data_IF_412930303320
#
_entry.id   IF_412930303320
#
_cell.length_a   1.000
_cell.length_b   1.000
_cell.length_c   1.000
_cell.angle_alpha   90.00
_cell.angle_beta   90.00
_cell.angle_gamma   90.00
#
_symmetry.space_group_name_H-M   'P 1'
#
loop_
_entity.id
_entity.type
_entity.pdbx_description
1 polymer ?
#
# COMPACT_ATOMS: atom_id res chain seq x y z
N UNK A 1 -30.61 67.18 -37.88
CA UNK A 1 -29.91 66.61 -36.47
C UNK A 1 -29.89 65.16 -36.59
N UNK A 2 -28.83 64.36 -37.58
CA UNK A 2 -29.33 62.94 -37.41
C UNK A 2 -28.43 62.21 -35.90
N UNK A 3 -29.20 61.68 -35.42
CA UNK A 3 -28.36 61.16 -34.20
C UNK A 3 -27.42 59.54 -34.50
N UNK A 4 -26.81 59.18 -34.60
CA UNK A 4 -26.02 57.63 -34.72
C UNK A 4 -26.06 57.00 -33.51
N UNK A 5 -26.58 56.11 -33.18
CA UNK A 5 -26.33 55.16 -32.35
C UNK A 5 -25.53 54.36 -32.52
N UNK A 6 -24.39 54.59 -31.87
CA UNK A 6 -23.18 52.94 -31.81
C UNK A 6 -24.03 51.97 -31.41
N UNK A 7 -24.29 51.06 -31.43
CA UNK A 7 -24.02 49.60 -30.91
C UNK A 7 -22.96 48.79 -30.91
N UNK A 8 -22.29 48.94 -29.15
CA UNK A 8 -21.12 48.04 -29.17
C UNK A 8 -21.41 46.79 -28.58
N UNK A 9 -20.81 45.60 -29.59
CA UNK A 9 -21.06 44.40 -29.23
C UNK A 9 -20.41 43.98 -28.11
N UNK A 10 -20.67 43.63 -27.13
CA UNK A 10 -19.85 42.50 -26.23
C UNK A 10 -19.26 41.30 -26.86
N UNK A 11 -18.71 41.10 -27.21
CA UNK A 11 -18.24 39.21 -27.87
C UNK A 11 -17.61 38.85 -26.11
N UNK A 12 -18.77 37.93 -26.18
CA UNK A 12 -18.61 37.33 -24.89
C UNK A 12 -17.65 35.78 -25.50
N UNK A 13 -16.38 35.95 -25.07
CA UNK A 13 -15.87 34.60 -25.63
C UNK A 13 -15.84 33.65 -24.43
N UNK A 14 -17.09 33.20 -24.12
CA UNK A 14 -16.87 31.84 -23.66
C UNK A 14 -15.50 30.79 -23.89
N UNK A 15 -14.37 31.10 -22.85
CA UNK A 15 -13.52 29.92 -22.90
C UNK A 15 -14.35 28.86 -22.05
N UNK A 16 -14.34 27.60 -22.76
CA UNK A 16 -15.17 26.22 -22.67
C UNK A 16 -13.20 25.89 -22.13
N UNK A 17 -12.99 25.65 -20.74
CA UNK A 17 -12.40 24.92 -20.20
C UNK A 17 -12.76 23.67 -20.38
N UNK A 18 -11.67 22.95 -21.42
CA UNK A 18 -11.68 21.16 -21.43
C UNK A 18 -11.22 20.92 -19.97
N UNK A 19 -11.78 20.68 -18.59
CA UNK A 19 -11.18 20.04 -17.61
C UNK A 19 -11.32 18.04 -18.07
N UNK A 20 -9.88 17.86 -18.74
CA UNK A 20 -9.72 16.57 -18.90
C UNK A 20 -10.01 15.70 -17.41
N UNK A 21 -11.16 14.51 -17.52
CA UNK A 21 -11.40 13.89 -16.80
C UNK A 21 -10.16 13.58 -15.63
N UNK A 22 -9.87 13.58 -14.27
CA UNK A 22 -8.47 13.27 -13.84
C UNK A 22 -8.65 11.92 -13.74
N UNK A 23 -7.95 10.87 -14.56
CA UNK A 23 -7.69 9.34 -14.53
C UNK A 23 -7.78 9.20 -12.64
N UNK A 24 -8.22 8.73 -12.47
CA UNK A 24 -8.05 7.93 -11.25
C UNK A 24 -6.69 7.28 -10.67
N UNK A 25 -5.66 7.41 -9.80
CA UNK A 25 -4.72 6.78 -9.95
C UNK A 25 -4.83 5.16 -9.72
N UNK A 26 -4.33 4.46 -10.17
CA UNK A 26 -4.56 2.82 -9.68
C UNK A 26 -3.75 2.52 -8.66
N UNK A 27 -4.35 2.49 -7.77
CA UNK A 27 -3.49 1.72 -6.53
C UNK A 27 -3.26 0.52 -6.22
N UNK A 28 -2.38 0.00 -6.16
CA UNK A 28 -1.75 -1.77 -5.57
C UNK A 28 -1.61 -1.65 -4.33
N UNK A 29 -1.38 -2.82 -3.95
CA UNK A 29 -1.12 -3.27 -2.72
C UNK A 29 0.19 -2.24 -2.50
N UNK A 30 0.53 -1.40 -1.43
CA UNK A 30 2.18 -0.86 -1.29
C UNK A 30 3.22 -1.73 -1.26
N UNK A 31 4.11 -1.53 -2.46
CA UNK A 31 5.29 -1.85 -1.86
C UNK A 31 6.59 -1.71 -1.41
N UNK A 32 6.43 -0.47 -1.06
CA UNK A 32 7.37 0.28 0.34
C UNK A 32 7.84 -0.53 1.37
N UNK A 33 8.87 -1.17 1.37
CA UNK A 33 9.78 -1.36 2.53
C UNK A 33 11.12 -1.74 2.18
N UNK A 34 11.66 -2.64 3.04
CA UNK A 34 12.81 -3.12 2.79
C UNK A 34 12.42 -4.67 2.16
N UNK A 35 13.21 -5.34 1.12
CA UNK A 35 13.17 -6.72 0.61
C UNK A 35 14.20 -7.23 1.22
N UNK A 36 14.52 -8.41 1.97
CA UNK A 36 15.41 -9.39 1.70
C UNK A 36 15.27 -11.22 1.89
N UNK A 37 16.49 -11.36 1.69
CA UNK A 37 16.03 -12.80 1.57
C UNK A 37 16.52 -13.56 2.76
N UNK A 38 16.34 -14.06 3.54
CA UNK A 38 16.49 -14.44 5.14
C UNK A 38 17.79 -15.49 5.38
N UNK A 39 17.49 -15.73 4.30
CA UNK A 39 18.36 -17.20 3.91
C UNK A 39 20.10 -16.57 3.60
N UNK A 40 20.17 -15.30 3.52
CA UNK A 40 21.07 -14.64 2.52
C UNK A 40 21.49 -13.18 2.76
N UNK A 41 21.99 -12.73 4.03
CA UNK A 41 21.90 -11.69 4.85
C UNK A 41 23.15 -11.08 4.52
N UNK A 42 23.01 -9.93 4.42
CA UNK A 42 24.23 -8.93 4.14
C UNK A 42 23.62 -8.32 2.65
N UNK A 43 22.81 -8.17 1.82
CA UNK A 43 22.23 -7.51 0.77
C UNK A 43 20.69 -7.45 0.97
N UNK A 44 19.58 -6.41 0.05
CA UNK A 44 18.56 -5.55 -0.08
C UNK A 44 17.95 -5.04 -0.70
N UNK A 45 17.32 -5.26 -0.91
CA UNK A 45 16.12 -3.79 -1.76
C UNK A 45 15.41 -3.41 -1.43
N UNK A 46 15.39 -1.74 -1.28
CA UNK A 46 13.88 -0.76 -1.24
C UNK A 46 13.50 -0.44 -2.29
N UNK A 47 12.32 -0.31 -1.67
CA UNK A 47 11.53 0.00 -2.78
C UNK A 47 10.51 0.77 -1.99
N UNK A 48 10.14 2.39 -3.25
CA UNK A 48 9.15 3.30 -2.65
C UNK A 48 8.50 3.19 -3.64
N UNK A 49 6.86 3.00 -3.29
CA UNK A 49 6.34 3.25 -4.32
C UNK A 49 5.56 4.67 -4.34
N UNK A 50 4.92 4.74 -5.64
CA UNK A 50 4.05 6.23 -5.82
C UNK A 50 3.23 5.74 -6.48
N UNK A 51 1.90 5.57 -6.65
CA UNK A 51 0.81 5.29 -6.83
C UNK A 51 0.58 3.72 -7.74
N UNK A 52 0.81 3.53 -9.14
CA UNK A 52 1.33 2.63 -9.63
C UNK A 52 2.99 1.81 -10.12
N UNK A 53 3.30 2.73 -9.96
CA UNK A 53 4.96 3.23 -9.95
C UNK A 53 6.43 2.80 -8.75
N UNK A 54 7.15 2.33 -8.96
CA UNK A 54 8.14 1.28 -7.74
C UNK A 54 9.29 2.33 -8.01
N UNK A 55 10.19 3.29 -7.28
CA UNK A 55 11.70 3.28 -7.07
C UNK A 55 12.05 2.25 -6.89
N UNK A 56 13.13 1.48 -6.87
CA UNK A 56 13.56 0.32 -6.34
C UNK A 56 15.28 0.66 -5.95
N UNK A 57 15.94 0.18 -5.08
CA UNK A 57 17.34 0.33 -4.85
C UNK A 57 17.99 -0.55 -3.68
N UNK A 58 18.35 -0.96 -4.79
CA UNK A 58 19.25 -2.89 -4.53
C UNK A 58 20.99 -2.46 -4.09
N UNK A 59 21.29 -3.04 -2.69
CA UNK A 59 22.51 -3.31 -2.48
C UNK A 59 23.16 -4.47 -2.06
N UNK A 60 24.04 -4.35 -3.13
CA UNK A 60 24.55 -6.38 -3.27
C UNK A 60 26.05 -5.78 -3.18
N UNK A 61 26.76 -6.36 -3.45
CA UNK A 61 28.22 -7.06 -3.39
C UNK A 61 28.83 -7.26 -4.80
N UNK A 62 29.29 -6.47 -5.49
CA UNK A 62 30.44 -6.98 -6.38
C UNK A 62 30.98 -8.32 -6.35
N UNK A 63 31.77 -9.09 -7.51
CA UNK A 63 32.82 -10.09 -7.48
C UNK A 63 33.67 -9.85 -6.64
N UNK A 64 34.58 -8.48 -6.34
CA UNK A 64 35.54 -8.22 -5.16
C UNK A 64 35.39 -8.05 -4.16
N UNK A 65 33.97 -8.55 -3.83
CA UNK A 65 33.05 -8.01 -2.16
C UNK A 65 33.07 -6.52 -1.81
N UNK A 66 33.02 -5.83 -2.60
CA UNK A 66 32.86 -4.39 -2.66
C UNK A 66 31.55 -4.06 -2.83
N UNK A 67 31.10 -3.26 -1.80
CA UNK A 67 29.55 -2.66 -1.73
C UNK A 67 29.44 -1.87 -3.10
N UNK A 68 28.58 -2.36 -4.00
CA UNK A 68 27.66 -1.55 -4.46
C UNK A 68 26.28 -1.34 -4.94
N UNK A 69 25.58 -0.17 -5.10
CA UNK A 69 24.31 -0.33 -5.80
C UNK A 69 23.31 0.07 -6.84
N UNK A 70 22.46 -0.59 -7.37
CA UNK A 70 21.91 -0.44 -8.61
C UNK A 70 20.66 -0.33 -7.99
N UNK A 71 19.64 0.63 -9.00
CA UNK A 71 18.31 1.07 -8.94
C UNK A 71 17.77 1.58 -10.21
N UNK A 72 16.36 1.80 -10.32
CA UNK A 72 15.80 2.09 -11.22
C UNK A 72 14.42 2.12 -10.74
N UNK A 73 13.45 3.26 -12.22
CA UNK A 73 11.66 2.94 -11.62
C UNK A 73 10.74 1.83 -12.47
N UNK A 74 10.68 0.78 -11.74
CA UNK A 74 9.88 -0.25 -12.07
C UNK A 74 8.32 0.22 -12.71
N UNK A 75 7.60 0.05 -13.69
CA UNK A 75 6.03 0.05 -14.57
C UNK A 75 5.49 -0.71 -14.02
N UNK A 76 4.15 -0.77 -13.58
CA UNK A 76 3.50 -1.66 -13.79
C UNK A 76 3.64 -2.58 -15.62
N UNK A 77 3.48 -3.93 -15.80
CA UNK A 77 3.91 -4.34 -16.98
C UNK A 77 2.43 -5.01 -17.27
N UNK A 78 0.91 -4.28 -17.16
CA UNK A 78 -0.24 -5.03 -17.11
C UNK A 78 -0.09 -6.51 -17.00
N UNK A 79 0.58 -7.13 -16.44
CA UNK A 79 0.30 -8.60 -15.75
C UNK A 79 0.08 -8.03 -13.76
N UNK A 80 -1.17 -8.73 -13.04
CA UNK A 80 -1.11 -8.49 -12.15
C UNK A 80 -0.54 -8.59 -10.78
N UNK A 81 -0.05 -7.88 -10.43
CA UNK A 81 0.98 -7.75 -9.05
C UNK A 81 2.40 -7.80 -10.00
N UNK A 82 2.90 -7.39 -10.71
CA UNK A 82 3.83 -7.30 -11.73
C UNK A 82 4.36 -6.06 -12.11
N UNK A 83 6.01 -5.79 -11.75
CA UNK A 83 6.51 -4.17 -12.04
C UNK A 83 7.88 -4.74 -12.98
N UNK A 84 8.12 -4.20 -13.49
CA UNK A 84 9.42 -3.81 -14.55
C UNK A 84 10.21 -2.79 -15.13
N UNK A 85 11.38 -2.64 -15.09
CA UNK A 85 12.04 -1.46 -15.81
C UNK A 85 13.28 -1.90 -15.66
N UNK A 86 14.18 -0.97 -16.08
CA UNK A 86 15.67 -0.86 -16.57
C UNK A 86 16.09 -0.70 -14.88
N UNK A 87 17.40 -1.77 -14.97
CA UNK A 87 18.56 -1.29 -14.41
C UNK A 87 20.00 -0.81 -14.65
N UNK A 88 20.31 0.64 -13.51
CA UNK A 88 21.25 1.68 -13.51
C UNK A 88 22.09 0.86 -12.44
N UNK A 89 23.72 1.47 -13.10
CA UNK A 89 24.62 1.60 -12.16
C UNK A 89 24.61 3.02 -12.18
N UNK A 90 25.40 3.83 -11.48
CA UNK A 90 25.49 5.39 -11.54
C UNK A 90 26.76 5.46 -10.75
N UNK A 91 27.85 6.37 -11.16
CA UNK A 91 29.06 7.25 -10.28
C UNK A 91 28.55 8.82 -10.18
N UNK A 92 29.76 9.27 -9.20
CA UNK A 92 29.43 10.71 -9.33
C UNK A 92 30.60 11.23 -9.06
N UNK A 93 30.90 12.32 -8.35
CA UNK A 93 31.63 13.08 -7.81
C UNK A 93 31.56 12.63 -5.88
N UNK A 94 33.04 12.13 -5.11
CA UNK A 94 32.71 12.43 -3.86
C UNK A 94 32.12 13.11 -3.34
N UNK A 95 31.12 12.95 -2.33
CA UNK A 95 30.08 13.92 -1.56
C UNK A 95 30.99 15.19 -0.79
N UNK A 96 31.98 14.83 -0.28
CA UNK A 96 32.53 15.63 -0.08
C UNK A 96 33.25 17.05 -0.71
N UNK A 97 33.07 17.01 -1.74
CA UNK A 97 33.97 18.13 -2.70
C UNK A 97 33.16 19.19 -2.95
N UNK A 98 33.96 20.03 -2.51
CA UNK A 98 33.94 21.50 -2.27
C UNK A 98 34.40 22.29 -3.39
N UNK A 99 33.45 23.16 -4.64
CA UNK A 99 32.43 22.82 -4.44
C UNK A 99 31.83 21.19 -5.58
N UNK A 100 30.88 21.14 -5.07
CA UNK A 100 30.36 19.88 -6.01
C UNK A 100 30.21 19.79 -7.55
N UNK A 101 30.52 19.00 -8.08
CA UNK A 101 30.66 19.15 -9.58
C UNK A 101 29.48 18.49 -10.10
N UNK A 102 28.11 18.34 -10.47
CA UNK A 102 27.33 17.95 -10.64
C UNK A 102 27.86 17.18 -12.11
N UNK A 103 28.42 17.96 -12.93
CA UNK A 103 28.96 16.95 -14.07
C UNK A 103 29.74 15.64 -14.40
N UNK A 104 30.11 15.56 -13.21
CA UNK A 104 30.66 14.65 -13.06
C UNK A 104 29.70 12.78 -12.65
N UNK A 105 28.63 13.17 -12.66
CA UNK A 105 27.49 12.42 -12.53
C UNK A 105 27.75 11.38 -14.00
N UNK A 106 27.42 10.26 -13.99
CA UNK A 106 27.27 9.43 -15.16
C UNK A 106 26.02 8.08 -14.90
N UNK A 107 25.45 7.84 -15.15
CA UNK A 107 24.14 6.59 -15.30
C UNK A 107 24.60 5.39 -16.94
N UNK A 108 24.37 4.38 -15.92
CA UNK A 108 24.19 3.39 -17.18
C UNK A 108 23.76 2.18 -17.30
N UNK A 109 22.98 1.75 -17.94
CA UNK A 109 22.16 0.71 -17.82
C UNK A 109 22.99 -0.84 -17.54
N UNK A 110 22.77 -1.51 -16.51
CA UNK A 110 23.29 -2.86 -16.72
C UNK A 110 22.30 -3.57 -17.15
N UNK A 111 20.96 -3.69 -17.17
CA UNK A 111 19.73 -4.96 -17.14
C UNK A 111 19.01 -4.41 -17.33
N UNK A 112 17.53 -5.16 -16.41
CA UNK A 112 16.43 -4.90 -16.23
C UNK A 112 16.34 -5.41 -14.93
N UNK A 113 14.91 -5.11 -14.08
CA UNK A 113 14.98 -5.55 -12.89
C UNK A 113 13.08 -5.68 -13.12
N UNK A 114 12.67 -6.90 -12.61
CA UNK A 114 10.96 -7.39 -12.50
C UNK A 114 10.84 -7.77 -11.35
N UNK A 115 10.23 -7.13 -10.55
CA UNK A 115 9.37 -7.35 -9.62
C UNK A 115 7.98 -8.42 -9.54
N UNK A 116 7.78 -9.07 -9.11
CA UNK A 116 6.31 -9.97 -8.75
C UNK A 116 6.17 -10.35 -7.39
N UNK A 117 5.32 -9.37 -7.10
CA UNK A 117 4.51 -9.60 -5.44
C UNK A 117 3.91 -10.94 -5.68
N UNK A 118 4.09 -11.83 -4.29
CA UNK A 118 3.51 -13.00 -4.60
C UNK A 118 2.35 -12.96 -3.16
N UNK A 119 2.29 -12.24 -2.45
CA UNK A 119 1.37 -11.53 -1.57
C UNK A 119 1.57 -10.35 -1.27
N UNK A 120 1.04 -10.18 0.60
CA UNK A 120 1.42 -8.88 1.03
C UNK A 120 2.96 -8.97 1.32
N UNK A 121 3.45 -9.78 1.84
CA UNK A 121 4.63 -10.33 2.66
C UNK A 121 5.76 -11.11 1.62
N UNK A 122 5.61 -11.25 0.72
CA UNK A 122 6.57 -12.32 -0.11
C UNK A 122 6.34 -11.53 -1.53
N UNK A 123 7.59 -12.03 -2.05
CA UNK A 123 7.58 -11.97 -3.98
C UNK A 123 9.23 -11.78 -4.66
N UNK A 124 9.29 -12.31 -6.01
CA UNK A 124 10.01 -12.84 -6.66
C UNK A 124 10.71 -11.65 -7.12
N UNK A 125 11.44 -11.70 -6.77
CA UNK A 125 12.50 -10.75 -8.01
C UNK A 125 13.51 -11.30 -8.36
N UNK A 126 13.67 -10.67 -10.24
CA UNK A 126 14.43 -11.13 -10.98
C UNK A 126 15.28 -9.96 -11.89
N UNK A 127 16.82 -10.02 -12.12
CA UNK A 127 17.52 -8.78 -12.42
C UNK A 127 18.50 -9.36 -13.35
N UNK A 128 18.62 -8.47 -13.78
CA UNK A 128 19.93 -8.34 -14.56
C UNK A 128 21.24 -7.84 -14.83
N UNK A 129 22.67 -7.84 -14.24
CA UNK A 129 23.34 -7.12 -14.10
C UNK A 129 24.69 -7.82 -15.12
N UNK A 130 24.41 -6.93 -16.37
CA UNK A 130 25.95 -7.07 -17.55
C UNK A 130 25.87 -8.85 -17.66
N UNK A 131 24.42 -9.06 -18.43
CA UNK A 131 24.71 -10.50 -19.22
C UNK A 131 24.26 -11.63 -17.68
N UNK A 132 24.38 -11.20 -16.34
CA UNK A 132 24.04 -12.23 -15.22
C UNK A 132 22.52 -11.86 -15.05
N UNK A 133 21.99 -13.22 -14.97
CA UNK A 133 20.70 -13.15 -14.47
C UNK A 133 20.77 -13.70 -13.32
N UNK A 134 19.56 -13.16 -12.00
CA UNK A 134 19.35 -13.39 -11.35
C UNK A 134 18.02 -13.57 -11.00
N UNK A 135 17.54 -14.63 -9.97
CA UNK A 135 16.14 -14.90 -9.41
C UNK A 135 16.31 -14.99 -7.86
N UNK A 136 16.05 -14.14 -6.96
CA UNK A 136 15.49 -14.31 -5.22
C UNK A 136 13.94 -14.36 -5.05
N UNK A 137 13.80 -15.08 -4.21
CA UNK A 137 12.64 -14.94 -3.31
C UNK A 137 12.87 -13.90 -2.31
N UNK A 138 12.06 -12.99 -1.69
CA UNK A 138 11.77 -11.87 -1.12
C UNK A 138 11.18 -11.98 -0.07
N UNK A 139 11.11 -11.73 1.15
CA UNK A 139 9.94 -10.86 2.36
C UNK A 139 10.63 -9.81 3.09
N UNK A 140 9.43 -8.76 3.45
CA UNK A 140 9.59 -8.09 4.03
C UNK A 140 10.48 -7.62 5.24
N UNK A 141 11.26 -6.62 5.10
CA UNK A 141 12.34 -7.24 6.43
C UNK A 141 11.00 -6.08 8.10
N UNK A 142 10.86 -6.65 8.75
CA UNK A 142 10.52 -5.90 9.92
C UNK A 142 11.77 -5.46 10.54
N UNK A 143 11.94 -4.35 10.54
CA UNK A 143 12.79 -3.27 11.44
C UNK A 143 12.10 -3.12 13.20
N UNK A 144 11.30 -2.95 13.00
CA UNK A 144 10.54 -2.81 14.59
C UNK A 144 9.20 -3.26 14.27
N UNK A 145 8.52 -3.96 15.60
CA UNK A 145 7.13 -4.24 15.82
C UNK A 145 6.26 -2.77 15.99
N UNK A 146 5.43 -2.41 15.29
CA UNK A 146 4.62 -1.49 15.45
C UNK A 146 3.55 -2.00 16.48
N UNK A 147 3.06 -0.82 17.00
CA UNK A 147 1.82 -0.45 18.42
C UNK A 147 0.69 -0.37 17.27
N UNK A 148 -0.11 -1.26 17.24
CA UNK A 148 -1.33 -1.22 16.63
C UNK A 148 -2.16 -0.73 17.51
N UNK A 149 -2.40 -0.92 18.95
CA UNK A 149 -3.40 0.01 19.39
C UNK A 149 -3.94 1.08 19.78
N UNK A 150 -4.63 1.39 19.92
CA UNK A 150 -5.70 2.75 20.74
C UNK A 150 -7.18 2.85 20.19
N UNK A 151 -7.85 3.79 20.21
CA UNK A 151 -8.42 4.30 19.85
C UNK A 151 -8.80 5.54 18.55
N UNK A 152 -9.93 5.01 17.77
CA UNK A 152 -9.79 5.35 16.34
C UNK A 152 -10.93 5.58 15.89
N UNK A 153 -11.46 6.79 14.86
CA UNK A 153 -12.79 6.93 14.42
C UNK A 153 -12.72 7.26 13.49
N UNK A 154 -13.42 6.64 12.26
CA UNK A 154 -13.45 6.89 10.61
C UNK A 154 -14.40 6.17 9.91
N UNK A 155 -14.05 5.47 8.79
CA UNK A 155 -15.24 4.81 7.97
C UNK A 155 -15.09 3.18 7.77
N UNK A 156 -15.50 2.32 7.61
CA UNK A 156 -15.67 1.40 6.66
C UNK A 156 -16.51 1.06 5.54
N UNK A 157 -15.66 0.31 4.78
CA UNK A 157 -16.02 0.39 3.35
C UNK A 157 -16.69 -1.21 3.31
N UNK A 158 -18.05 -1.60 2.88
CA UNK A 158 -17.95 -3.40 2.91
C UNK A 158 -19.22 -3.76 1.91
N UNK A 159 -18.39 -4.69 1.53
CA UNK A 159 -18.98 -5.78 0.27
C UNK A 159 -19.26 -7.23 1.01
N UNK A 160 -20.80 -7.28 0.95
CA UNK A 160 -21.29 -8.66 1.40
C UNK A 160 -21.51 -8.98 -0.07
N UNK A 161 -21.61 -10.07 -0.04
CA UNK A 161 -21.58 -11.35 -1.33
C UNK A 161 -22.02 -12.57 -1.14
N UNK A 162 -22.58 -13.90 -1.64
CA UNK A 162 -22.79 -15.10 -1.32
C UNK A 162 -23.54 -15.34 0.07
N UNK A 163 -24.47 -14.92 0.15
CA UNK A 163 -25.71 -14.49 0.98
C UNK A 163 -26.22 -15.37 1.43
N UNK A 164 -27.09 -16.31 2.27
CA UNK A 164 -27.86 -17.10 2.69
C UNK A 164 -29.34 -16.38 1.71
N UNK A 165 -29.62 -15.16 1.94
CA UNK A 165 -30.72 -14.48 1.51
C UNK A 165 -29.55 -13.54 0.67
N UNK A 166 -30.14 -13.28 -0.88
CA UNK A 166 -29.68 -12.50 -1.88
C UNK A 166 -29.86 -10.82 -1.41
N UNK A 167 -30.53 -10.44 -0.94
CA UNK A 167 -30.94 -9.40 -0.31
C UNK A 167 -29.83 -8.64 0.75
N UNK A 168 -29.42 -9.58 1.23
CA UNK A 168 -28.02 -8.93 2.12
C UNK A 168 -26.87 -9.30 1.24
N UNK A 169 -26.51 -9.25 -0.03
CA UNK A 169 -25.42 -8.97 -1.08
C UNK A 169 -25.65 -7.29 -1.50
N UNK A 170 -25.11 -6.82 -0.20
CA UNK A 170 -24.83 -5.17 -0.71
C UNK A 170 -24.04 -4.53 -0.22
N UNK A 171 -23.68 -3.45 -0.50
CA UNK A 171 -22.66 -2.63 -0.35
C UNK A 171 -22.81 -1.60 0.26
N UNK A 172 -21.87 -1.48 1.76
CA UNK A 172 -22.48 -0.48 2.72
C UNK A 172 -21.06 0.59 3.28
N UNK A 173 -21.54 2.14 3.17
CA UNK A 173 -20.31 2.37 3.72
C UNK A 173 -20.57 3.02 5.45
N UNK A 174 -19.82 2.99 6.33
CA UNK A 174 -20.39 3.35 7.90
C UNK A 174 -19.44 3.78 8.40
N UNK A 175 -19.86 5.02 9.26
CA UNK A 175 -18.92 4.99 10.11
C UNK A 175 -18.83 4.54 11.46
N UNK A 176 -17.83 4.29 12.08
CA UNK A 176 -16.98 3.32 12.85
C UNK A 176 -16.16 4.27 13.64
N UNK A 177 -16.53 3.58 15.29
CA UNK A 177 -15.42 3.75 16.10
C UNK A 177 -14.47 2.44 15.88
N UNK A 178 -13.03 2.22 16.54
CA UNK A 178 -12.28 1.14 16.57
C UNK A 178 -11.51 1.76 17.70
N UNK A 179 -11.45 0.23 18.89
CA UNK A 179 -10.71 0.22 19.93
C UNK A 179 -9.47 -1.00 19.48
N UNK A 180 -8.59 -0.97 19.30
CA UNK A 180 -7.57 -1.75 19.02
C UNK A 180 -6.74 -1.60 20.51
N UNK A 181 -6.78 -3.30 21.22
CA UNK A 181 -6.29 -3.64 22.02
C UNK A 181 -4.75 -4.85 21.67
N UNK A 182 -3.81 -4.60 21.53
CA UNK A 182 -2.67 -5.14 21.22
C UNK A 182 -1.95 -5.79 22.91
N UNK A 183 -2.37 -7.06 22.79
CA UNK A 183 -1.59 -7.95 23.82
C UNK A 183 0.22 -8.00 24.13
N UNK A 184 0.29 -8.15 22.95
CA UNK A 184 1.69 -8.32 22.63
C UNK A 184 1.87 -8.52 20.96
N UNK A 185 3.14 -8.76 20.15
CA UNK A 185 3.18 -9.06 19.09
C UNK A 185 2.43 -10.07 17.79
N UNK A 186 1.95 -10.73 18.88
CA UNK A 186 1.13 -12.01 18.14
C UNK A 186 -0.14 -12.04 18.29
N UNK A 187 -0.52 -11.25 19.27
CA UNK A 187 -2.47 -11.41 19.74
C UNK A 187 -2.82 -9.98 19.66
N UNK A 188 -4.15 -9.89 19.04
CA UNK A 188 -4.66 -8.83 19.27
C UNK A 188 -6.53 -8.90 19.32
N UNK A 189 -7.17 -7.70 20.18
CA UNK A 189 -8.45 -7.56 20.20
C UNK A 189 -9.08 -6.52 19.35
N UNK A 190 -10.02 -6.09 18.49
CA UNK A 190 -10.41 -5.01 17.99
C UNK A 190 -12.24 -5.08 18.34
N UNK A 191 -12.38 -3.93 18.73
CA UNK A 191 -13.72 -3.31 19.26
C UNK A 191 -14.33 -2.57 18.19
N UNK A 192 -15.11 -2.78 17.96
CA UNK A 192 -16.03 -1.72 16.64
C UNK A 192 -17.40 -1.44 17.25
N UNK A 193 -17.50 -0.48 16.79
CA UNK A 193 -19.25 0.49 16.85
C UNK A 193 -19.34 1.37 15.63
N UNK A 194 -20.64 1.05 15.23
CA UNK A 194 -20.70 2.03 13.91
C UNK A 194 -21.50 2.52 14.48
N UNK A 195 -22.46 3.38 13.39
CA UNK A 195 -23.30 4.28 13.80
C UNK A 195 -24.75 3.73 14.07
N UNK A 196 -24.59 2.82 13.52
CA UNK A 196 -26.28 2.42 13.44
C UNK A 196 -26.32 1.42 15.04
N UNK A 197 -25.43 1.37 15.97
CA UNK A 197 -25.53 0.49 17.31
C UNK A 197 -25.16 -0.85 17.06
N UNK A 198 -24.43 -1.14 16.12
CA UNK A 198 -23.81 -2.69 16.04
C UNK A 198 -22.50 -2.46 16.83
N UNK A 199 -21.90 -3.18 17.50
CA UNK A 199 -21.06 -3.57 18.42
C UNK A 199 -20.53 -5.00 18.16
N UNK A 200 -18.98 -5.00 17.43
CA UNK A 200 -18.24 -6.52 17.35
C UNK A 200 -16.95 -6.47 18.18
N UNK A 201 -17.01 -7.76 18.52
CA UNK A 201 -15.38 -7.73 19.43
C UNK A 201 -14.55 -9.00 18.13
N UNK A 202 -13.78 -8.70 17.74
CA UNK A 202 -12.88 -9.32 17.13
C UNK A 202 -11.70 -9.81 17.64
N UNK A 203 -11.38 -10.65 17.82
CA UNK A 203 -9.70 -11.50 18.39
C UNK A 203 -9.70 -12.56 17.81
N UNK A 204 -8.00 -12.35 17.52
CA UNK A 204 -7.16 -13.06 17.03
C UNK A 204 -5.34 -12.91 16.74
N UNK A 205 -4.71 -13.76 16.15
CA UNK A 205 -2.93 -13.64 15.83
C UNK A 205 -2.78 -12.41 14.93
N UNK A 206 -2.21 -11.85 15.71
CA UNK A 206 -1.28 -10.68 14.65
C UNK A 206 -0.17 -11.29 14.08
N UNK A 207 0.30 -11.09 12.88
CA UNK A 207 1.38 -11.00 12.66
C UNK A 207 1.69 -9.73 11.91
N UNK A 208 3.04 -9.65 11.70
CA UNK A 208 4.02 -8.07 11.02
C UNK A 208 4.75 -8.87 9.72
N UNK A 209 4.74 -8.09 8.90
CA UNK A 209 5.93 -8.52 7.89
C UNK A 209 6.08 -7.01 7.54
N UNK A 210 7.43 -6.54 7.45
CA UNK A 210 7.96 -4.64 7.80
C UNK A 210 6.66 -3.69 8.22
N UNK A 211 6.02 -3.02 7.36
CA UNK A 211 5.26 -2.11 7.64
C UNK A 211 4.01 -2.93 7.67
N UNK A 212 4.07 -3.98 7.62
CA UNK A 212 2.46 -4.41 7.11
C UNK A 212 1.87 -5.65 8.33
N UNK A 213 1.08 -5.00 8.88
CA UNK A 213 0.09 -6.12 9.67
C UNK A 213 -1.17 -7.27 9.25
N UNK A 214 -1.15 -8.07 9.76
CA UNK A 214 -2.70 -8.82 9.39
C UNK A 214 -2.72 -9.43 10.79
N UNK A 215 -4.06 -9.93 11.03
CA UNK A 215 -5.27 -10.23 11.42
C UNK A 215 -6.10 -11.33 11.39
N UNK A 216 -5.76 -12.58 12.01
CA UNK A 216 -7.11 -13.51 11.47
C UNK A 216 -7.52 -13.88 13.03
N UNK A 217 -8.34 -14.27 12.89
CA UNK A 217 -9.40 -14.63 13.88
C UNK A 217 -10.93 -15.01 14.03
N UNK A 218 -11.45 -14.92 15.33
CA UNK A 218 -13.12 -15.17 14.83
C UNK A 218 -13.75 -13.68 16.03
N UNK A 219 -14.98 -13.40 15.48
CA UNK A 219 -15.89 -12.28 15.77
C UNK A 219 -17.09 -12.57 15.98
N UNK A 220 -17.61 -11.66 16.71
CA UNK A 220 -18.77 -11.78 17.31
C UNK A 220 -19.55 -10.46 17.74
N UNK A 221 -20.99 -10.63 17.11
CA UNK A 221 -21.49 -8.85 17.34
C UNK A 221 -22.64 -8.66 18.17
N UNK A 222 -22.89 -7.84 18.92
CA UNK A 222 -24.44 -8.07 19.90
C UNK A 222 -25.72 -7.89 18.82
N UNK A 223 -25.65 -8.01 17.60
CA UNK A 223 -26.97 -8.55 16.81
C UNK A 223 -26.94 -10.09 16.94
N UNK A 224 -25.97 -10.60 17.69
CA UNK A 224 -26.08 -12.81 17.63
C UNK A 224 -25.30 -13.02 15.81
N UNK A 225 -24.69 -12.53 15.59
CA UNK A 225 -23.68 -12.40 14.19
C UNK A 225 -22.37 -12.81 14.71
N UNK A 226 -21.73 -13.97 14.04
CA UNK A 226 -20.10 -14.17 14.28
C UNK A 226 -19.67 -15.05 13.16
N UNK A 227 -18.21 -15.15 12.89
CA UNK A 227 -17.69 -15.88 11.91
C UNK A 227 -16.58 -15.62 12.00
N UNK A 228 -15.43 -15.94 11.00
CA UNK A 228 -14.17 -15.93 10.79
C UNK A 228 -13.45 -14.33 10.54
N UNK A 229 -12.32 -13.82 10.32
CA UNK A 229 -12.10 -12.92 10.25
C UNK A 229 -10.57 -12.99 9.70
N UNK A 230 -10.24 -12.01 8.58
CA UNK A 230 -9.05 -11.75 8.07
C UNK A 230 -8.73 -10.31 8.12
N UNK A 231 -7.76 -9.64 8.69
CA UNK A 231 -7.58 -8.12 8.33
C UNK A 231 -6.30 -8.51 7.75
N UNK A 232 -5.84 -7.15 7.05
CA UNK A 232 -4.21 -7.50 5.86
C UNK A 232 -4.38 -6.54 5.39
N UNK A 233 -2.72 -5.99 5.30
CA UNK A 233 -2.48 -4.29 4.55
C UNK A 233 -2.58 -3.66 5.98
N UNK A 234 -2.73 -4.03 7.14
CA UNK A 234 -3.04 -3.36 8.62
C UNK A 234 -1.68 -2.38 8.57
N UNK A 235 -1.98 -0.94 8.46
CA UNK A 235 -0.97 0.38 8.44
C UNK A 235 -0.97 0.95 9.47
N UNK A 236 0.02 1.26 10.61
CA UNK A 236 -0.31 2.39 11.54
C UNK A 236 0.08 3.38 11.66
N UNK A 237 0.01 4.72 11.88
CA UNK A 237 0.97 5.90 11.60
C UNK A 237 0.82 6.76 13.16
N UNK A 238 1.10 8.03 13.26
CA UNK A 238 0.90 9.08 14.13
C UNK A 238 -0.92 9.56 14.13
N UNK A 239 -1.12 9.54 12.55
CA UNK A 239 -2.50 10.37 12.39
C UNK A 239 -3.47 9.07 12.65
N UNK A 240 -3.65 7.97 12.13
CA UNK A 240 -4.51 6.77 12.44
C UNK A 240 -4.20 5.32 11.78
N UNK A 241 -4.82 4.74 11.12
CA UNK A 241 -5.23 2.95 10.94
C UNK A 241 -5.48 3.09 9.57
N UNK A 242 -5.07 2.28 8.92
CA UNK A 242 -5.84 1.90 7.76
C UNK A 242 -5.43 0.18 7.99
N UNK A 243 -6.52 -0.49 6.70
CA UNK A 243 -6.04 -2.06 6.35
C UNK A 243 -7.75 -2.37 5.80
N UNK A 244 -7.41 -3.19 5.02
CA UNK A 244 -8.24 -4.25 3.80
C UNK A 244 -8.71 -5.49 5.41
N UNK A 245 -9.89 -5.85 4.64
CA UNK A 245 -10.68 -6.80 5.48
C UNK A 245 -10.93 -7.93 4.75
N UNK A 246 -11.59 -9.08 5.40
CA UNK A 246 -12.35 -10.24 5.14
C UNK A 246 -13.07 -11.11 5.71
N UNK A 247 -14.13 -11.34 6.09
CA UNK A 247 -14.98 -11.71 6.76
C UNK A 247 -16.25 -12.69 6.46
N UNK A 248 -15.98 -13.97 7.13
CA UNK A 248 -17.47 -14.79 7.06
C UNK A 248 -18.15 -14.80 8.26
N UNK A 249 -20.07 -14.73 7.49
CA UNK A 249 -21.23 -14.80 8.66
C UNK A 249 -21.58 -16.09 8.93
N UNK A 250 -21.40 -16.67 10.23
CA UNK A 250 -22.41 -17.62 10.31
C UNK A 250 -23.66 -17.70 10.49
N UNK A 251 -24.08 -16.52 10.59
CA UNK A 251 -25.74 -16.24 10.74
C UNK A 251 -26.47 -16.47 9.51
N UNK A 252 -25.34 -15.41 8.74
CA UNK A 252 -26.10 -15.10 7.15
C UNK A 252 -25.40 -15.99 5.99
N UNK A 253 -24.38 -16.36 6.40
CA UNK A 253 -23.58 -16.87 5.25
C UNK A 253 -22.61 -15.79 4.39
N UNK A 254 -22.77 -14.60 4.46
CA UNK A 254 -22.09 -13.94 3.62
C UNK A 254 -20.93 -14.12 3.36
N UNK A 255 -20.04 -13.58 2.72
CA UNK A 255 -18.52 -13.42 2.37
C UNK A 255 -18.62 -11.85 2.44
N UNK A 256 -17.92 -11.11 3.35
CA UNK A 256 -17.99 -9.40 3.21
C UNK A 256 -16.58 -9.16 3.02
N UNK A 257 -16.17 -8.39 1.85
CA UNK A 257 -14.39 -7.18 1.78
C UNK A 257 -15.26 -6.46 1.78
N UNK A 258 -13.33 -5.46 2.36
CA UNK A 258 -14.45 -4.25 2.72
C UNK A 258 -12.69 -3.45 2.60
N UNK A 259 -12.61 -2.44 3.53
CA UNK A 259 -11.73 -1.63 3.71
C UNK A 259 -11.72 -0.84 4.77
N UNK A 260 -10.85 -0.46 5.64
CA UNK A 260 -10.91 0.69 6.80
C UNK A 260 -9.93 1.85 6.63
N UNK A 261 -10.40 2.93 7.18
CA UNK A 261 -9.76 4.00 7.23
C UNK A 261 -10.02 4.91 8.75
N UNK A 262 -9.01 4.68 9.63
CA UNK A 262 -9.89 5.99 10.80
C UNK A 262 -8.34 6.65 11.57
N UNK A 263 -8.73 7.80 12.05
CA UNK A 263 -7.81 8.76 12.47
C UNK A 263 -8.06 8.80 14.12
N UNK A 264 -6.55 8.17 14.87
CA UNK A 264 -6.34 8.55 16.04
C UNK A 264 -6.91 9.49 16.73
N UNK A 265 -7.58 9.13 17.76
CA UNK A 265 -8.53 9.97 18.70
C UNK A 265 -7.08 10.44 19.38
N UNK A 266 -7.57 11.66 19.84
CA UNK A 266 -6.55 12.63 20.71
C UNK A 266 -6.63 11.61 21.92
N UNK A 267 -5.35 11.40 23.11
CA UNK A 267 -5.28 10.95 24.05
C UNK A 267 -6.15 11.19 24.94
#
# INVERSE_FOLDING_TARGET
MRVVRSFLAILLVAASANFAPASATSYSTDQSDLWWNPSEAGWGIQFVQRGDKIFATMFVYDPSHIPIWYGGTLYPTGASFTWSGANYVTSGPWFGNVPYNPTQFTSRVVGTMTWVATSTSTGTLTYTVDGVSVTKLLTRQTIVFDDFSGRFQGAIHRAASSCSSPANNTTTELSAGFFLGQVNNTSMSIDTSDALGVMCNYSGTLSQAGQMGSISGAYSCNTGDSGSFNVFELQVNISGITGRFAQTSDLTACVSNGWFGAMRNAP
#
